data_IF_109767041611
#
_entry.id   IF_109767041611
#
_cell.length_a   1.000
_cell.length_b   1.000
_cell.length_c   1.000
_cell.angle_alpha   90.00
_cell.angle_beta   90.00
_cell.angle_gamma   90.00
#
_symmetry.space_group_name_H-M   'P 1'
#
loop_
_entity.id
_entity.type
_entity.pdbx_description
1 polymer ?
#
# COMPACT_ATOMS: atom_id res chain seq x y z
N UNK A 1 -83.07 -1.54 -34.27
CA UNK A 1 -81.55 -1.85 -35.03
C UNK A 1 -81.66 -0.32 -35.67
N UNK A 2 -80.62 0.23 -35.81
CA UNK A 2 -79.57 0.41 -34.76
C UNK A 2 -79.38 2.04 -35.23
N UNK A 3 -79.08 2.92 -34.09
CA UNK A 3 -77.64 3.08 -33.63
C UNK A 3 -76.59 4.08 -34.21
N UNK A 4 -76.31 4.98 -34.45
CA UNK A 4 -75.97 6.15 -33.76
C UNK A 4 -74.10 6.64 -34.12
N UNK A 5 -73.76 7.44 -34.82
CA UNK A 5 -72.73 8.31 -35.43
C UNK A 5 -71.41 8.02 -34.52
N UNK A 6 -70.87 8.58 -34.82
CA UNK A 6 -69.46 9.32 -34.75
C UNK A 6 -67.83 8.74 -35.15
N UNK A 7 -66.88 9.78 -35.53
CA UNK A 7 -65.58 9.48 -35.64
C UNK A 7 -64.28 8.48 -34.83
N UNK A 8 -63.75 8.31 -35.23
CA UNK A 8 -62.30 9.21 -35.21
C UNK A 8 -60.83 8.54 -36.88
N UNK A 9 -60.43 9.86 -36.49
CA UNK A 9 -58.64 9.93 -36.74
C UNK A 9 -57.99 8.94 -36.38
N UNK A 10 -57.16 8.52 -37.00
CA UNK A 10 -55.78 7.83 -36.27
C UNK A 10 -54.32 8.30 -37.32
N UNK A 11 -53.63 8.89 -36.26
CA UNK A 11 -52.30 9.10 -36.24
C UNK A 11 -51.30 8.28 -35.91
N UNK A 12 -50.64 7.81 -37.40
CA UNK A 12 -49.55 6.71 -36.91
C UNK A 12 -48.39 7.12 -36.35
N UNK A 13 -47.67 6.81 -34.79
CA UNK A 13 -46.78 7.43 -34.07
C UNK A 13 -45.83 6.66 -34.26
N UNK A 14 -44.51 7.05 -35.17
CA UNK A 14 -43.26 7.00 -35.43
C UNK A 14 -42.27 6.81 -33.56
N UNK A 15 -42.77 5.42 -33.42
CA UNK A 15 -41.61 5.01 -32.24
C UNK A 15 -39.88 5.21 -32.55
N UNK A 16 -39.79 6.31 -31.72
CA UNK A 16 -38.15 6.61 -31.57
C UNK A 16 -37.68 5.60 -30.85
N UNK A 17 -36.53 4.88 -30.61
CA UNK A 17 -35.67 4.24 -30.23
C UNK A 17 -34.76 4.62 -29.45
N UNK A 18 -34.53 4.99 -28.20
CA UNK A 18 -33.20 5.77 -27.67
C UNK A 18 -32.10 4.55 -27.70
N UNK A 19 -30.83 4.71 -27.50
CA UNK A 19 -29.98 4.02 -27.60
C UNK A 19 -29.23 4.12 -26.27
N UNK A 20 -29.25 2.75 -25.39
CA UNK A 20 -28.85 2.48 -24.13
C UNK A 20 -27.65 2.65 -24.18
N UNK A 21 -27.71 3.93 -23.16
CA UNK A 21 -26.54 4.55 -22.35
C UNK A 21 -25.34 3.18 -21.66
N UNK A 22 -23.99 2.61 -22.30
CA UNK A 22 -23.70 1.77 -21.37
C UNK A 22 -23.08 2.81 -20.11
N UNK A 23 -24.08 2.53 -18.85
CA UNK A 23 -23.36 2.99 -17.94
C UNK A 23 -21.98 2.53 -17.32
N UNK A 24 -20.76 3.13 -17.95
CA UNK A 24 -19.53 2.65 -17.29
C UNK A 24 -19.83 3.16 -15.69
N UNK A 25 -19.38 1.90 -15.19
CA UNK A 25 -20.34 2.11 -13.23
C UNK A 25 -18.38 2.21 -13.14
N UNK A 26 -18.32 3.42 -12.71
CA UNK A 26 -16.92 3.99 -12.12
C UNK A 26 -16.71 3.36 -10.90
N UNK A 27 -16.42 2.53 -10.28
CA UNK A 27 -16.54 2.26 -8.54
C UNK A 27 -15.60 3.15 -7.88
N UNK A 28 -16.04 4.17 -7.70
CA UNK A 28 -16.01 4.68 -6.55
C UNK A 28 -15.34 3.73 -5.57
N UNK A 29 -13.97 3.62 -5.11
CA UNK A 29 -13.94 2.78 -3.98
C UNK A 29 -13.91 3.83 -2.85
N UNK A 30 -14.59 3.19 -2.20
CA UNK A 30 -15.06 3.61 -0.97
C UNK A 30 -13.92 3.68 0.48
N UNK A 31 -13.49 5.14 0.98
CA UNK A 31 -12.66 5.14 1.98
C UNK A 31 -12.98 4.35 3.16
N UNK A 32 -13.73 2.89 3.37
CA UNK A 32 -13.87 2.13 4.30
C UNK A 32 -13.72 0.55 3.36
N UNK A 33 -12.84 0.43 2.27
CA UNK A 33 -12.38 -0.43 2.26
C UNK A 33 -11.25 -1.42 2.57
N UNK A 34 -11.73 -2.93 2.74
CA UNK A 34 -10.25 -3.37 3.46
C UNK A 34 -9.19 -3.80 2.80
N UNK A 35 -9.69 -3.85 1.54
CA UNK A 35 -8.58 -4.04 0.29
C UNK A 35 -6.91 -3.51 0.49
N UNK A 36 -6.26 -3.41 1.06
CA UNK A 36 -4.86 -2.69 1.04
C UNK A 36 -4.11 -2.54 -0.29
N UNK A 37 -3.83 -3.79 -1.44
CA UNK A 37 -3.94 -3.71 -2.57
C UNK A 37 -4.22 -2.61 -3.33
N UNK A 38 -5.78 -2.51 -3.11
CA UNK A 38 -6.55 -1.71 -4.41
C UNK A 38 -5.91 -0.26 -3.74
N UNK A 39 -6.24 -0.29 -2.35
CA UNK A 39 -6.01 0.91 -2.22
C UNK A 39 -3.93 1.81 -2.16
N UNK A 40 -3.28 0.64 -2.05
CA UNK A 40 -2.29 0.56 -2.79
C UNK A 40 -2.19 1.51 -3.58
N UNK A 41 -2.92 0.64 -4.84
CA UNK A 41 -2.77 0.87 -6.36
C UNK A 41 -3.10 2.36 -7.23
N UNK A 42 -4.23 2.83 -6.16
CA UNK A 42 -4.86 4.20 -6.04
C UNK A 42 -4.22 5.20 -5.79
N UNK A 43 -3.09 5.21 -4.37
CA UNK A 43 -2.20 5.98 -4.06
C UNK A 43 -1.22 5.88 -5.11
N UNK A 44 -0.56 4.87 -5.34
CA UNK A 44 0.82 4.47 -6.46
C UNK A 44 0.22 5.56 -7.86
N UNK A 45 -0.91 6.08 -7.89
CA UNK A 45 -1.27 6.33 -9.64
C UNK A 45 -0.90 8.35 -9.03
N UNK A 46 -1.70 8.39 -7.73
CA UNK A 46 -1.57 10.13 -7.24
C UNK A 46 -0.15 10.11 -7.27
N UNK A 47 0.73 9.25 -6.90
CA UNK A 47 2.18 9.94 -6.24
C UNK A 47 3.05 9.75 -7.47
N UNK A 48 2.72 9.06 -8.59
CA UNK A 48 3.75 9.18 -9.86
C UNK A 48 3.28 10.23 -10.16
N UNK A 49 2.13 11.23 -10.04
CA UNK A 49 1.86 12.60 -10.75
C UNK A 49 2.94 13.25 -10.24
N UNK A 50 2.68 13.77 -8.93
CA UNK A 50 3.35 14.35 -8.09
C UNK A 50 4.50 14.27 -8.53
N UNK A 51 5.16 13.34 -7.80
CA UNK A 51 6.95 12.95 -8.42
C UNK A 51 7.51 13.35 -10.22
N UNK A 52 6.52 13.28 -10.67
CA UNK A 52 6.63 13.55 -11.85
C UNK A 52 6.74 15.31 -12.16
N UNK A 53 5.63 15.49 -11.23
CA UNK A 53 5.84 17.36 -11.44
C UNK A 53 6.95 18.03 -10.52
N UNK A 54 7.30 17.12 -9.60
CA UNK A 54 7.98 17.83 -8.48
C UNK A 54 9.18 17.51 -9.32
N UNK A 55 9.71 16.78 -10.03
CA UNK A 55 10.91 16.90 -11.12
C UNK A 55 11.11 17.50 -12.29
N UNK A 56 10.20 17.91 -12.96
CA UNK A 56 9.72 18.85 -14.07
C UNK A 56 10.34 20.22 -13.19
N UNK A 57 9.93 20.64 -12.21
CA UNK A 57 9.70 21.78 -11.43
C UNK A 57 11.64 22.14 -10.88
N UNK A 58 11.64 21.28 -9.79
CA UNK A 58 13.03 21.30 -9.15
C UNK A 58 13.93 20.21 -9.32
N UNK A 59 14.02 19.61 -10.97
CA UNK A 59 15.21 18.12 -10.54
C UNK A 59 16.47 18.73 -10.99
N UNK A 60 16.53 19.94 -11.40
CA UNK A 60 17.78 20.65 -11.59
C UNK A 60 18.30 21.54 -10.51
N UNK A 61 17.85 21.03 -9.45
CA UNK A 61 18.04 22.27 -8.26
C UNK A 61 19.07 20.96 -7.29
N UNK A 62 20.26 22.22 -7.21
CA UNK A 62 21.43 21.66 -6.49
C UNK A 62 20.99 21.25 -4.90
N UNK A 63 21.03 20.26 -3.72
CA UNK A 63 20.40 19.61 -2.75
C UNK A 63 21.43 19.52 -1.92
N UNK A 64 22.71 19.75 -2.19
CA UNK A 64 24.08 19.78 -1.74
C UNK A 64 25.31 19.34 -2.38
N UNK A 65 26.57 19.68 -1.95
CA UNK A 65 27.72 20.16 -2.47
C UNK A 65 28.15 18.66 -2.03
N UNK A 66 29.62 17.99 -3.16
CA UNK A 66 30.01 16.91 -2.19
C UNK A 66 31.01 17.05 -2.34
N UNK A 67 32.29 16.88 -1.21
CA UNK A 67 33.68 17.06 -0.86
C UNK A 67 34.27 15.26 -0.89
N UNK A 68 35.63 15.62 -1.53
CA UNK A 68 36.73 14.48 -1.36
C UNK A 68 36.10 13.51 0.08
N UNK A 69 36.43 14.37 1.27
CA UNK A 69 36.18 13.87 2.53
C UNK A 69 34.86 12.82 2.90
N UNK A 70 33.34 13.44 1.86
CA UNK A 70 32.15 12.83 2.41
C UNK A 70 32.15 11.46 1.59
N UNK A 71 32.86 11.18 0.34
CA UNK A 71 33.17 10.24 -0.25
C UNK A 71 34.21 9.03 0.72
N UNK A 72 35.55 9.67 0.88
CA UNK A 72 36.13 8.56 1.97
C UNK A 72 35.58 8.07 3.19
N UNK A 73 34.25 9.27 4.09
CA UNK A 73 33.65 8.94 4.77
C UNK A 73 32.63 8.02 4.73
N UNK A 74 32.18 7.74 3.68
CA UNK A 74 31.18 6.57 3.40
C UNK A 74 30.00 7.51 3.43
N UNK A 75 30.07 8.44 2.16
CA UNK A 75 28.48 9.32 2.20
C UNK A 75 28.13 10.23 3.36
N UNK A 76 28.85 10.53 4.18
CA UNK A 76 28.61 11.12 5.91
C UNK A 76 27.78 12.70 5.09
N UNK A 77 26.93 12.91 5.36
CA UNK A 77 25.98 14.45 4.90
C UNK A 77 25.49 14.73 3.44
N UNK A 78 25.65 13.39 2.56
CA UNK A 78 25.39 13.41 1.62
C UNK A 78 23.85 13.09 1.21
N UNK A 79 22.90 13.52 0.36
CA UNK A 79 21.65 13.60 0.66
C UNK A 79 21.21 12.24 -0.75
N UNK A 80 21.31 11.11 -0.54
CA UNK A 80 21.99 10.66 -1.29
C UNK A 80 20.46 9.43 -2.19
N UNK A 81 19.31 9.37 -0.73
CA UNK A 81 18.34 8.48 -1.53
C UNK A 81 17.27 9.19 -0.93
N UNK A 82 16.23 8.95 -1.55
CA UNK A 82 14.84 9.38 -1.09
C UNK A 82 14.00 8.29 -0.79
N UNK A 83 13.19 8.94 0.72
CA UNK A 83 12.72 7.50 1.59
C UNK A 83 11.46 8.48 2.13
N UNK A 84 10.26 7.69 1.59
CA UNK A 84 8.72 8.54 1.62
C UNK A 84 8.05 8.02 3.32
N UNK A 85 8.81 6.80 3.57
CA UNK A 85 8.30 6.27 4.60
C UNK A 85 8.13 6.54 5.97
N UNK A 86 9.27 7.44 6.53
CA UNK A 86 9.82 8.03 7.74
C UNK A 86 10.69 9.36 7.56
N UNK A 87 10.73 10.15 8.49
CA UNK A 87 11.57 11.19 8.55
C UNK A 87 11.94 11.75 9.78
N UNK A 88 13.33 12.00 10.43
CA UNK A 88 13.82 12.03 11.17
C UNK A 88 14.09 13.38 11.70
N UNK A 89 13.20 14.01 12.20
CA UNK A 89 13.24 15.74 12.90
C UNK A 89 14.45 15.34 14.08
N UNK A 90 15.20 16.87 14.31
CA UNK A 90 16.00 16.80 15.31
C UNK A 90 15.21 17.10 16.43
N UNK A 91 14.58 17.83 16.98
CA UNK A 91 13.48 17.95 17.92
C UNK A 91 12.51 16.76 18.65
N UNK A 92 11.79 16.57 17.31
CA UNK A 92 10.35 15.92 17.98
C UNK A 92 11.33 14.13 17.48
N UNK A 93 11.74 13.71 17.09
CA UNK A 93 12.34 12.11 16.51
C UNK A 93 11.92 12.23 15.52
N UNK A 94 11.55 10.65 15.18
CA UNK A 94 11.19 10.13 14.35
C UNK A 94 9.78 9.91 14.03
N UNK A 95 9.22 10.58 12.81
CA UNK A 95 8.07 10.88 12.41
C UNK A 95 7.45 9.94 11.26
N UNK A 96 6.46 8.60 11.41
CA UNK A 96 5.91 7.79 10.08
C UNK A 96 5.11 8.94 9.49
N UNK A 97 4.71 8.86 8.38
CA UNK A 97 4.21 9.26 7.20
C UNK A 97 3.53 10.73 7.95
N UNK A 98 4.75 11.20 8.77
CA UNK A 98 4.21 12.67 9.66
C UNK A 98 3.32 12.61 10.60
N UNK A 99 3.20 11.57 11.04
CA UNK A 99 2.93 11.14 12.69
C UNK A 99 3.88 10.90 13.96
N UNK A 100 4.38 11.35 14.53
CA UNK A 100 5.18 11.45 15.87
C UNK A 100 4.90 10.29 16.56
N UNK A 101 6.02 9.34 17.39
CA UNK A 101 5.36 8.02 18.13
C UNK A 101 4.28 8.41 19.27
N UNK A 102 4.32 9.60 19.87
CA UNK A 102 3.33 9.74 20.78
C UNK A 102 1.99 10.08 20.00
N UNK A 103 1.86 10.53 19.01
CA UNK A 103 0.64 10.65 17.95
C UNK A 103 0.19 9.17 17.67
N UNK A 104 0.99 7.97 17.32
CA UNK A 104 0.88 7.01 16.61
C UNK A 104 0.12 5.85 18.10
N UNK A 105 0.97 6.43 19.26
CA UNK A 105 0.53 5.21 20.06
C UNK A 105 -1.21 6.11 20.99
N UNK A 106 -1.75 6.96 20.46
CA UNK A 106 -3.13 7.64 20.55
C UNK A 106 -4.26 6.75 19.72
N UNK A 107 -3.61 7.33 18.40
CA UNK A 107 -4.29 7.39 17.22
C UNK A 107 -4.34 5.87 16.60
N UNK A 108 -3.20 5.49 16.85
CA UNK A 108 -3.30 3.81 15.96
C UNK A 108 -4.08 2.68 16.95
N UNK A 109 -4.73 1.62 15.93
CA UNK A 109 -5.85 0.53 16.62
C UNK A 109 -5.18 -0.13 17.81
N UNK A 110 -5.44 -0.57 18.84
CA UNK A 110 -4.83 -1.17 19.58
C UNK A 110 -5.63 -2.76 20.04
N UNK A 111 -5.24 -3.58 20.61
CA UNK A 111 -5.29 -4.79 20.55
C UNK A 111 -6.69 -4.80 21.69
N UNK A 112 -7.63 -5.69 21.77
CA UNK A 112 -9.13 -5.92 23.13
C UNK A 112 -7.70 -6.08 24.53
N UNK A 113 -8.32 -5.23 24.95
CA UNK A 113 -7.63 -5.33 26.15
C UNK A 113 -6.22 -4.66 25.97
N UNK A 114 -5.53 -4.38 25.34
CA UNK A 114 -4.38 -3.62 25.12
C UNK A 114 -3.80 -2.33 24.93
N UNK A 115 -2.73 -1.59 25.69
CA UNK A 115 -2.19 -0.61 25.76
C UNK A 115 -1.47 -0.13 24.18
N UNK A 116 -0.70 -1.28 23.60
CA UNK A 116 0.25 -0.81 22.58
C UNK A 116 -0.51 -0.73 21.30
N UNK A 117 -0.11 0.27 20.52
CA UNK A 117 -0.71 -0.38 19.28
C UNK A 117 0.02 -1.32 18.30
N UNK A 118 -1.01 -1.85 17.25
CA UNK A 118 -0.71 -3.46 16.48
C UNK A 118 0.31 -2.62 15.24
N UNK A 119 1.08 -3.56 15.62
CA UNK A 119 2.19 -3.22 14.41
C UNK A 119 1.53 -3.62 12.56
N UNK A 120 0.50 -3.61 12.44
CA UNK A 120 -0.34 -4.14 11.27
C UNK A 120 -1.08 -2.49 10.70
N UNK A 121 -1.30 -1.94 12.14
CA UNK A 121 -1.90 -0.68 11.87
C UNK A 121 -0.80 0.52 11.36
N UNK A 122 0.93 -0.09 12.27
CA UNK A 122 1.61 0.96 11.54
C UNK A 122 1.99 0.53 9.90
N UNK A 123 2.15 -0.89 9.68
CA UNK A 123 2.40 -1.06 8.29
C UNK A 123 1.60 -0.37 7.54
N UNK A 124 0.26 -0.54 7.47
CA UNK A 124 -0.91 -0.02 6.71
C UNK A 124 -0.81 1.71 6.61
N UNK A 125 0.03 2.73 7.94
CA UNK A 125 0.45 3.66 7.88
C UNK A 125 1.47 3.75 6.93
N UNK A 126 2.40 3.25 6.73
CA UNK A 126 3.79 3.00 6.13
C UNK A 126 3.26 2.90 4.59
N UNK A 127 2.45 1.88 4.15
CA UNK A 127 1.67 1.42 2.90
C UNK A 127 1.43 2.57 2.45
N UNK A 128 0.17 3.06 3.23
CA UNK A 128 -0.69 4.05 2.83
C UNK A 128 -0.35 5.83 3.01
N UNK A 129 -0.14 6.16 3.43
CA UNK A 129 0.21 7.43 4.50
C UNK A 129 -1.12 7.83 5.46
N UNK A 130 -2.05 6.73 5.56
CA UNK A 130 -3.39 6.50 5.86
C UNK A 130 -3.54 5.97 7.47
N UNK A 131 -3.98 6.70 8.81
CA UNK A 131 -4.64 6.09 9.82
C UNK A 131 -5.64 4.67 9.62
N UNK A 132 -5.41 3.48 9.54
CA UNK A 132 -6.38 2.64 9.50
C UNK A 132 -7.34 2.55 10.82
N UNK A 133 -8.48 1.92 10.32
CA UNK A 133 -9.37 1.66 11.06
C UNK A 133 -9.49 0.43 11.60
N UNK A 134 -10.30 0.31 12.56
CA UNK A 134 -9.83 -1.46 13.40
C UNK A 134 -10.37 -2.62 12.41
N UNK A 135 -10.96 -2.69 11.02
CA UNK A 135 -11.79 -3.35 10.41
C UNK A 135 -10.41 -3.66 9.20
N UNK A 136 -9.64 -2.46 9.04
CA UNK A 136 -8.52 -2.63 7.74
C UNK A 136 -7.34 -3.39 9.00
N UNK A 137 -7.07 -2.81 10.23
CA UNK A 137 -6.19 -3.65 10.82
C UNK A 137 -6.55 -5.39 11.20
N UNK A 138 -7.50 -5.91 11.09
CA UNK A 138 -8.38 -6.79 11.52
C UNK A 138 -7.67 -7.69 9.73
N UNK A 139 -8.52 -6.84 9.03
CA UNK A 139 -8.43 -7.69 7.56
C UNK A 139 -6.59 -7.82 7.24
N UNK A 140 -5.38 -7.12 8.10
CA UNK A 140 -4.25 -6.98 7.75
C UNK A 140 -3.65 -8.46 8.74
N UNK A 141 -4.26 -8.52 10.13
CA UNK A 141 -3.75 -9.56 10.53
C UNK A 141 -4.25 -11.11 10.13
N UNK A 142 -5.23 -11.31 9.66
CA UNK A 142 -5.82 -12.00 8.48
C UNK A 142 -4.96 -12.28 7.86
N UNK A 143 -4.66 -11.72 7.05
CA UNK A 143 -3.87 -11.92 5.78
C UNK A 143 -2.60 -12.59 5.92
N UNK A 144 -1.53 -11.95 6.88
CA UNK A 144 -0.82 -12.44 7.78
C UNK A 144 -0.76 -13.54 8.33
N UNK A 145 -1.75 -14.21 8.60
CA UNK A 145 -2.01 -15.57 9.57
C UNK A 145 -2.16 -16.36 8.63
N UNK A 146 -2.77 -16.41 7.71
CA UNK A 146 -3.20 -17.39 6.17
C UNK A 146 -1.69 -17.61 5.31
N UNK A 147 -0.57 -16.18 5.46
CA UNK A 147 0.71 -16.35 4.62
C UNK A 147 1.57 -16.89 5.38
N UNK A 148 1.51 -17.28 6.65
CA UNK A 148 2.34 -17.34 7.82
C UNK A 148 2.97 -18.67 7.92
N UNK A 149 2.68 -19.82 6.89
CA UNK A 149 3.18 -21.45 6.59
C UNK A 149 4.60 -21.09 5.76
N UNK A 150 5.17 -22.11 6.57
CA UNK A 150 6.77 -22.29 5.85
C UNK A 150 7.50 -23.35 5.51
N UNK A 151 7.77 -23.23 3.84
CA UNK A 151 8.23 -24.80 3.15
C UNK A 151 9.10 -25.32 4.28
N UNK A 152 8.50 -27.21 3.90
CA UNK A 152 9.61 -28.15 4.23
C UNK A 152 10.79 -27.67 4.64
N UNK A 153 11.22 -26.90 3.18
CA UNK A 153 13.08 -27.35 3.05
C UNK A 153 12.99 -26.23 3.89
N UNK A 154 12.52 -24.85 4.45
CA UNK A 154 12.88 -24.19 5.56
C UNK A 154 13.38 -24.48 7.02
N UNK A 155 12.33 -25.26 7.33
CA UNK A 155 12.00 -25.73 8.38
C UNK A 155 13.39 -27.11 8.71
N UNK A 156 13.75 -27.84 7.68
CA UNK A 156 14.16 -28.36 8.10
C UNK A 156 15.90 -27.48 7.93
N UNK A 157 15.97 -26.80 7.26
CA UNK A 157 17.37 -26.09 6.99
C UNK A 157 17.53 -25.27 8.71
N UNK A 158 16.52 -24.76 9.54
CA UNK A 158 16.58 -24.14 10.20
C UNK A 158 17.00 -25.03 11.70
N UNK A 159 15.96 -26.50 11.77
CA UNK A 159 16.20 -27.66 12.84
C UNK A 159 17.96 -28.12 12.48
N UNK A 160 18.39 -28.22 10.88
CA UNK A 160 19.52 -28.46 11.08
C UNK A 160 21.04 -27.44 11.36
N UNK A 161 21.06 -26.69 11.64
CA UNK A 161 21.49 -25.46 11.78
C UNK A 161 22.45 -25.76 13.06
N UNK A 162 23.57 -25.53 13.22
CA UNK A 162 24.62 -25.89 14.53
C UNK A 162 23.79 -24.87 15.19
N UNK A 163 23.74 -25.30 16.83
CA UNK A 163 23.58 -24.46 17.82
C UNK A 163 24.39 -22.53 18.23
N UNK A 164 25.84 -23.40 17.87
CA UNK A 164 26.57 -22.16 17.31
C UNK A 164 26.48 -21.05 16.29
N UNK A 165 25.75 -21.61 15.29
CA UNK A 165 25.62 -20.48 14.71
C UNK A 165 24.81 -19.07 14.80
N UNK A 166 25.22 -18.01 14.52
CA UNK A 166 24.52 -16.73 15.36
C UNK A 166 23.29 -16.51 14.87
N UNK A 167 22.17 -15.97 15.61
CA UNK A 167 20.59 -16.30 15.19
C UNK A 167 20.44 -15.28 14.45
N UNK A 168 21.35 -13.89 13.62
CA UNK A 168 20.90 -13.46 13.03
C UNK A 168 21.62 -14.38 11.38
N UNK A 169 22.66 -14.90 11.43
CA UNK A 169 23.25 -15.69 10.36
C UNK A 169 21.68 -17.11 10.18
N UNK A 170 20.95 -17.62 11.00
CA UNK A 170 20.05 -18.54 11.00
C UNK A 170 18.92 -17.81 10.19
N UNK A 171 18.80 -16.35 10.62
CA UNK A 171 17.41 -15.69 10.21
C UNK A 171 17.71 -15.39 8.73
N UNK A 172 19.29 -14.90 8.05
CA UNK A 172 19.11 -14.38 6.96
C UNK A 172 19.41 -15.88 5.71
N UNK A 173 19.77 -16.64 6.42
CA UNK A 173 19.81 -18.22 5.75
C UNK A 173 18.85 -18.88 5.29
N UNK A 174 17.88 -18.32 6.36
CA UNK A 174 16.43 -18.74 6.12
C UNK A 174 15.34 -17.90 5.00
N UNK A 175 15.59 -16.63 5.81
CA UNK A 175 14.92 -15.79 4.68
C UNK A 175 15.42 -15.85 3.21
N UNK A 176 16.97 -16.15 3.06
CA UNK A 176 17.04 -16.61 1.38
C UNK A 176 16.55 -17.80 0.83
N UNK A 177 16.39 -18.81 1.59
CA UNK A 177 15.61 -19.79 1.19
C UNK A 177 14.36 -19.76 1.32
N UNK A 178 13.44 -19.34 1.83
CA UNK A 178 12.29 -18.82 0.97
C UNK A 178 11.94 -17.97 -0.12
N UNK A 179 12.80 -17.57 -0.96
CA UNK A 179 13.10 -16.99 -1.90
C UNK A 179 12.43 -18.10 -3.18
N UNK A 180 12.54 -19.27 -2.89
CA UNK A 180 12.13 -20.41 -3.76
C UNK A 180 10.20 -20.33 -4.06
N UNK A 181 9.37 -19.34 -2.77
CA UNK A 181 8.32 -19.36 -2.89
C UNK A 181 8.13 -17.77 -3.76
N UNK A 182 9.11 -17.40 -4.13
CA UNK A 182 8.81 -15.81 -4.62
C UNK A 182 8.28 -15.89 -5.61
N UNK A 183 6.59 -14.86 -5.70
CA UNK A 183 6.09 -15.02 -7.01
C UNK A 183 6.42 -13.80 -7.80
N UNK A 184 6.94 -12.92 -7.46
CA UNK A 184 8.03 -12.05 -8.14
C UNK A 184 8.64 -12.14 -8.91
N UNK A 185 9.76 -13.42 -8.81
CA UNK A 185 10.59 -13.43 -9.63
C UNK A 185 9.88 -15.01 -10.33
N UNK A 186 9.36 -15.70 -10.41
CA UNK A 186 8.29 -16.02 -10.87
C UNK A 186 7.27 -15.50 -11.99
N UNK A 187 6.92 -14.27 -11.64
CA UNK A 187 6.18 -13.46 -12.70
C UNK A 187 7.13 -12.19 -13.82
N UNK A 188 8.33 -12.46 -13.31
CA UNK A 188 8.69 -11.64 -13.45
C UNK A 188 10.20 -12.70 -14.97
N UNK A 189 10.19 -13.63 -14.83
CA UNK A 189 10.87 -14.97 -15.45
C UNK A 189 9.81 -15.20 -16.55
N UNK A 190 8.91 -15.05 -16.44
CA UNK A 190 7.62 -15.53 -17.24
C UNK A 190 7.67 -14.17 -18.83
#
# INVERSE_FOLDING_TARGET
MALSRLLPTTRLLCQQRLPTALCMSSRSISADSTDLKAILADKIASERVRVKEFRQKCGSQVVGEVSVDMMYGGMRGIKGLVTETSHLDPEEGISFRGYTIPQLREKLPKAPGGEEPLPEGLFWLLLTGQLPTESQVKSVSRAWAQQADLPSHVVTLLNNLPASVHPMSQLSAAITACNTESRFVKAYNE
#
